data_IF_759466618093
#
_entry.id   IF_759466618093
#
_cell.length_a   1.000
_cell.length_b   1.000
_cell.length_c   1.000
_cell.angle_alpha   90.00
_cell.angle_beta   90.00
_cell.angle_gamma   90.00
#
_symmetry.space_group_name_H-M   'P 1'
#
loop_
_entity.id
_entity.type
_entity.pdbx_description
1 polymer ?
#
# COMPACT_ATOMS: atom_id res chain seq x y z
N UNK A 1 20.00 18.99 44.09
CA UNK A 1 20.49 19.22 42.55
C UNK A 1 19.26 17.30 41.97
N UNK A 2 18.59 17.96 41.28
CA UNK A 2 17.33 17.76 40.92
C UNK A 2 17.93 16.54 39.32
N UNK A 3 18.45 15.81 39.41
CA UNK A 3 18.30 14.78 38.38
C UNK A 3 17.52 15.14 37.32
N UNK A 4 17.50 15.14 36.19
CA UNK A 4 16.76 15.21 35.11
C UNK A 4 16.91 14.16 34.15
N UNK A 5 15.67 13.46 34.41
CA UNK A 5 15.61 11.92 33.65
C UNK A 5 15.34 12.30 32.29
N UNK A 6 16.00 11.59 31.82
CA UNK A 6 16.37 11.96 29.82
C UNK A 6 14.66 10.80 29.77
N UNK A 7 14.19 10.78 29.16
CA UNK A 7 12.82 9.67 28.15
C UNK A 7 13.40 9.63 27.18
N UNK A 8 14.47 8.69 26.85
CA UNK A 8 14.14 8.38 25.73
C UNK A 8 13.53 7.93 24.91
N UNK A 9 12.58 8.60 24.18
CA UNK A 9 11.95 8.47 23.09
C UNK A 9 12.86 7.80 22.19
N UNK A 10 12.01 6.54 22.00
CA UNK A 10 12.95 5.52 20.31
C UNK A 10 12.36 5.99 19.69
N UNK A 11 12.94 7.27 18.77
CA UNK A 11 12.94 7.89 17.52
C UNK A 11 13.07 6.69 16.90
N UNK A 12 11.82 6.21 15.71
CA UNK A 12 11.88 5.11 15.01
C UNK A 12 12.59 6.11 13.77
N UNK A 13 14.11 5.60 13.51
CA UNK A 13 14.64 6.52 12.15
C UNK A 13 14.35 5.45 11.35
N UNK A 14 13.47 6.20 10.08
CA UNK A 14 12.62 6.37 9.30
C UNK A 14 13.62 6.17 8.30
N UNK A 15 14.09 4.93 6.88
CA UNK A 15 14.41 5.45 6.51
C UNK A 15 14.09 6.09 4.85
N UNK A 16 12.84 5.94 4.90
CA UNK A 16 12.37 6.52 3.77
C UNK A 16 11.27 7.48 4.45
N UNK A 17 10.90 8.07 3.89
CA UNK A 17 9.37 9.08 4.02
C UNK A 17 7.94 8.19 3.44
N UNK A 18 8.33 7.80 2.54
CA UNK A 18 7.49 7.47 1.57
C UNK A 18 7.68 5.96 0.79
N UNK A 19 6.83 5.08 1.06
CA UNK A 19 6.70 3.74 0.21
C UNK A 19 5.30 3.83 -0.70
N UNK A 20 5.82 3.66 -2.05
CA UNK A 20 5.17 3.69 -3.09
C UNK A 20 4.28 2.01 -3.47
N UNK A 21 3.37 1.64 -3.17
CA UNK A 21 2.20 0.86 -3.45
C UNK A 21 1.44 0.95 -4.39
N UNK A 22 1.53 0.26 -5.70
CA UNK A 22 0.57 0.43 -6.72
C UNK A 22 0.83 -0.92 -7.92
N UNK A 23 -0.11 -1.03 -8.64
CA UNK A 23 0.01 -2.20 -9.67
C UNK A 23 1.09 -1.59 -10.77
N UNK A 24 1.99 -2.06 -10.61
CA UNK A 24 2.78 -1.79 -12.19
C UNK A 24 2.64 -1.41 -13.28
N UNK A 25 1.62 -2.74 -13.74
CA UNK A 25 0.45 -2.76 -15.32
C UNK A 25 -0.25 -1.28 -15.53
N UNK A 26 -0.48 -0.74 -14.79
CA UNK A 26 -1.70 -0.23 -14.39
C UNK A 26 -1.63 1.71 -14.50
N UNK A 27 0.02 2.06 -13.58
CA UNK A 27 0.12 3.11 -13.00
C UNK A 27 1.77 3.17 -13.01
N UNK A 28 2.25 2.13 -13.44
CA UNK A 28 4.05 2.34 -13.41
C UNK A 28 4.68 3.11 -13.70
N UNK A 29 4.46 3.41 -15.22
CA UNK A 29 5.38 4.23 -16.34
C UNK A 29 3.65 5.64 -16.43
N UNK A 30 3.19 5.58 -15.61
CA UNK A 30 2.10 6.93 -16.25
C UNK A 30 2.34 7.62 -14.65
N UNK A 31 1.15 7.71 -14.17
CA UNK A 31 0.84 8.41 -12.81
C UNK A 31 1.43 8.16 -12.01
N UNK A 32 1.99 6.87 -11.43
CA UNK A 32 3.14 6.60 -10.11
C UNK A 32 4.33 6.86 -10.47
N UNK A 33 4.92 7.02 -11.61
CA UNK A 33 6.08 7.80 -11.76
C UNK A 33 6.21 9.14 -11.36
N UNK A 34 5.01 9.94 -12.07
CA UNK A 34 5.19 11.38 -12.03
C UNK A 34 4.81 11.86 -10.47
N UNK A 35 3.87 10.41 -9.73
CA UNK A 35 4.21 10.96 -8.50
C UNK A 35 5.49 10.65 -7.35
N UNK A 36 5.86 9.97 -7.79
CA UNK A 36 7.48 9.66 -7.60
C UNK A 36 8.37 10.75 -7.75
N UNK A 37 8.22 11.11 -9.25
CA UNK A 37 9.13 12.36 -9.74
C UNK A 37 8.77 13.61 -8.68
N UNK A 38 7.33 13.49 -8.78
CA UNK A 38 6.81 14.93 -7.98
C UNK A 38 7.69 15.10 -6.65
N UNK A 39 7.63 13.87 -5.87
CA UNK A 39 8.08 13.72 -4.57
C UNK A 39 9.52 13.84 -4.16
N UNK A 40 10.28 13.03 -5.42
CA UNK A 40 11.87 13.32 -5.40
C UNK A 40 12.25 14.78 -5.13
N UNK A 41 11.58 15.23 -6.15
CA UNK A 41 11.56 16.95 -6.69
C UNK A 41 11.40 17.95 -5.21
N UNK A 42 10.72 17.75 -4.51
CA UNK A 42 10.51 18.09 -3.16
C UNK A 42 11.87 17.42 -1.90
N UNK A 43 12.26 16.76 -2.34
CA UNK A 43 13.09 16.05 -0.99
C UNK A 43 12.61 15.26 -0.36
N UNK A 44 11.42 14.18 -0.29
CA UNK A 44 10.98 13.26 -0.10
C UNK A 44 11.47 11.93 -0.97
N UNK A 45 12.09 11.27 0.78
CA UNK A 45 13.02 10.27 0.33
C UNK A 45 11.84 8.88 0.33
N UNK A 46 11.97 8.50 -1.23
CA UNK A 46 10.62 7.21 -1.70
C UNK A 46 11.17 6.28 -1.94
N UNK A 47 10.41 5.13 -1.63
CA UNK A 47 10.70 3.92 -1.69
C UNK A 47 9.90 3.31 -3.21
N UNK A 48 10.00 3.22 -4.19
CA UNK A 48 9.36 2.48 -5.25
C UNK A 48 9.79 1.43 -5.67
N UNK A 49 9.05 0.00 -5.63
CA UNK A 49 9.61 -1.08 -5.82
C UNK A 49 9.72 -0.75 -7.71
N UNK A 50 10.80 -1.33 -8.34
CA UNK A 50 10.57 -1.93 -9.55
C UNK A 50 9.52 -2.87 -10.08
N UNK A 51 8.23 -2.98 -10.26
CA UNK A 51 7.03 -4.25 -10.18
C UNK A 51 7.05 -4.65 -11.11
N UNK A 52 8.56 -4.86 -12.37
CA UNK A 52 8.53 -5.91 -13.03
C UNK A 52 8.97 -7.02 -12.77
N UNK A 53 8.97 -7.53 -11.52
CA UNK A 53 9.73 -8.72 -11.28
C UNK A 53 8.87 -9.51 -10.56
N UNK A 54 9.16 -10.90 -10.79
CA UNK A 54 7.54 -11.42 -10.73
C UNK A 54 7.94 -12.64 -9.76
N UNK A 55 6.85 -12.75 -8.38
CA UNK A 55 6.95 -13.57 -7.65
C UNK A 55 5.59 -13.75 -6.64
N UNK A 56 5.38 -14.92 -5.98
CA UNK A 56 4.16 -14.19 -5.50
C UNK A 56 4.08 -14.14 -4.29
N UNK A 57 5.50 -13.93 -3.06
CA UNK A 57 5.33 -13.26 -2.16
C UNK A 57 6.18 -12.39 -2.37
N UNK A 58 5.86 -11.64 -1.21
CA UNK A 58 6.82 -9.68 -0.70
C UNK A 58 7.93 -10.23 -0.44
N UNK A 59 9.31 -9.76 -0.74
CA UNK A 59 10.65 -10.31 -0.07
C UNK A 59 10.77 -9.56 1.04
N UNK A 60 11.83 -10.55 1.77
CA UNK A 60 12.28 -9.37 3.02
C UNK A 60 12.79 -8.06 2.90
N UNK A 61 13.30 -7.99 2.21
CA UNK A 61 13.69 -6.62 1.67
C UNK A 61 12.66 -5.54 1.45
N UNK A 62 11.68 -6.10 0.91
CA UNK A 62 10.12 -5.01 0.58
C UNK A 62 9.98 -5.04 2.24
N UNK A 63 9.37 -5.83 2.64
CA UNK A 63 8.76 -5.98 4.11
C UNK A 63 9.64 -4.90 4.70
N UNK A 64 10.72 -5.25 4.81
CA UNK A 64 11.50 -4.03 5.49
C UNK A 64 11.45 -2.60 5.27
N UNK A 65 11.39 -2.49 3.72
CA UNK A 65 11.58 -1.35 3.32
C UNK A 65 10.14 -0.51 3.75
N UNK A 66 9.36 -1.26 3.62
CA UNK A 66 7.31 -0.80 4.43
C UNK A 66 7.51 -0.29 6.27
N UNK A 67 8.36 -1.07 6.66
CA UNK A 67 8.52 -1.03 7.84
C UNK A 67 9.68 0.29 8.48
N UNK A 68 10.64 0.48 7.25
CA UNK A 68 11.26 1.77 7.41
C UNK A 68 10.69 2.71 7.25
N UNK A 69 9.70 2.90 6.53
CA UNK A 69 9.34 3.88 5.94
C UNK A 69 8.10 4.69 6.60
N UNK A 70 7.98 5.93 7.14
CA UNK A 70 6.82 6.64 7.86
C UNK A 70 5.71 6.53 7.19
N UNK A 71 5.64 6.78 5.95
CA UNK A 71 4.15 6.59 5.21
C UNK A 71 4.11 5.66 4.03
N UNK A 72 2.92 4.88 3.64
CA UNK A 72 2.52 4.59 2.51
C UNK A 72 1.31 4.92 2.05
N UNK A 73 1.96 5.79 0.20
CA UNK A 73 1.00 6.16 -0.58
C UNK A 73 0.25 4.99 -1.40
N UNK A 74 -0.66 4.24 -1.12
CA UNK A 74 -1.36 3.15 -1.89
C UNK A 74 -2.38 3.77 -3.04
N UNK A 75 -1.90 3.38 -4.33
CA UNK A 75 -2.55 3.61 -5.83
C UNK A 75 -3.33 2.68 -6.24
N UNK A 76 -4.74 2.09 -5.25
CA UNK A 76 -5.74 1.71 -5.75
C UNK A 76 -6.15 1.58 -7.87
N UNK A 77 -5.72 1.18 -8.36
CA UNK A 77 -6.24 1.03 -9.51
C UNK A 77 -7.25 -0.21 -10.22
N UNK A 78 -7.37 -0.21 -11.35
CA UNK A 78 -8.70 -1.62 -11.94
C UNK A 78 -7.74 -2.81 -11.40
N UNK A 79 -6.82 -3.15 -11.68
CA UNK A 79 -6.03 -4.19 -11.84
C UNK A 79 -5.24 -4.77 -10.30
N UNK A 80 -5.40 -3.51 -9.28
CA UNK A 80 -4.76 -3.89 -8.39
C UNK A 80 -5.00 -5.31 -7.36
N UNK A 81 -6.01 -5.63 -7.65
CA UNK A 81 -6.24 -6.89 -6.61
C UNK A 81 -5.68 -7.86 -7.36
N UNK A 82 -5.78 -7.67 -8.58
CA UNK A 82 -5.29 -9.12 -9.62
C UNK A 82 -3.75 -9.67 -8.82
N UNK A 83 -3.03 -8.29 -8.42
CA UNK A 83 -1.26 -9.24 -8.29
C UNK A 83 -1.76 -9.57 -6.62
N UNK A 84 -1.61 -10.56 -6.30
CA UNK A 84 -1.24 -11.25 -5.09
C UNK A 84 0.02 -10.54 -4.23
N UNK A 85 0.89 -10.31 -4.82
CA UNK A 85 2.03 -9.34 -4.24
C UNK A 85 1.31 -8.22 -3.71
N UNK A 86 0.75 -6.90 -4.50
CA UNK A 86 -0.28 -5.62 -4.36
C UNK A 86 -1.05 -6.13 -3.07
N UNK A 87 -1.44 -7.13 -2.66
CA UNK A 87 -2.21 -7.89 -1.95
C UNK A 87 -1.52 -8.20 -0.93
N UNK A 88 -0.39 -8.53 -1.05
CA UNK A 88 0.45 -8.90 0.76
C UNK A 88 1.19 -7.74 0.91
N UNK A 89 1.41 -6.74 -0.01
CA UNK A 89 2.20 -5.38 0.61
C UNK A 89 0.86 -4.97 1.45
N UNK A 90 -0.24 -4.91 0.78
CA UNK A 90 -0.92 -4.23 1.86
C UNK A 90 -1.68 -4.67 3.17
N UNK A 91 -2.00 -6.25 3.07
CA UNK A 91 -1.42 -6.45 4.69
C UNK A 91 -0.75 -6.09 5.39
N UNK A 92 0.72 -6.20 4.48
CA UNK A 92 1.68 -5.67 5.56
C UNK A 92 2.00 -4.33 5.68
N UNK A 93 1.65 -3.07 5.28
CA UNK A 93 0.94 -1.65 5.44
C UNK A 93 0.18 -1.76 6.73
N UNK A 94 -1.12 -2.34 6.34
CA UNK A 94 -2.26 -1.94 7.47
C UNK A 94 -1.75 -2.36 8.63
N UNK A 95 -0.88 -3.64 9.09
CA UNK A 95 -0.52 -4.15 10.26
C UNK A 95 0.68 -2.95 10.48
N UNK A 96 1.61 -2.69 9.60
CA UNK A 96 2.63 -1.44 9.89
C UNK A 96 1.48 -0.32 10.61
N UNK A 97 0.36 0.42 10.22
CA UNK A 97 -0.41 1.14 10.60
C UNK A 97 -0.73 1.42 12.32
N UNK A 98 -1.39 -0.24 12.14
CA UNK A 98 -1.99 -0.51 13.78
C UNK A 98 -0.75 -0.61 14.63
N UNK A 99 0.41 -1.03 14.35
CA UNK A 99 1.07 -1.60 15.45
C UNK A 99 2.70 -0.38 15.26
N UNK A 100 2.89 0.49 14.11
CA UNK A 100 4.02 1.27 13.96
C UNK A 100 3.98 2.83 14.09
N UNK A 101 2.71 3.37 13.72
CA UNK A 101 2.39 4.69 13.81
C UNK A 101 2.77 5.12 12.45
N UNK A 102 3.03 4.25 11.84
CA UNK A 102 2.95 4.45 9.93
C UNK A 102 1.52 4.75 9.52
N UNK A 103 1.51 5.45 8.56
CA UNK A 103 0.11 6.33 8.18
C UNK A 103 -0.05 5.68 6.82
N UNK A 104 -0.79 5.25 6.20
CA UNK A 104 -1.65 4.96 4.79
C UNK A 104 -2.22 5.76 3.99
N UNK A 105 -2.61 6.43 3.06
CA UNK A 105 -2.65 7.56 2.57
C UNK A 105 -3.27 6.34 0.87
N UNK A 106 -4.65 6.72 0.92
CA UNK A 106 -5.29 5.78 -0.09
C UNK A 106 -5.32 6.81 -0.98
N UNK A 107 -4.99 6.71 -2.82
CA UNK A 107 -5.46 7.27 -3.94
C UNK A 107 -5.75 6.37 -4.52
N UNK A 108 -7.29 6.42 -5.31
CA UNK A 108 -7.89 5.91 -6.11
C UNK A 108 -8.16 6.30 -7.41
N UNK A 109 -7.00 5.98 -8.20
CA UNK A 109 -6.90 5.89 -9.48
C UNK A 109 -7.90 5.14 -10.29
N UNK A 110 -8.46 6.45 -10.95
CA UNK A 110 -9.65 5.15 -11.89
C UNK A 110 -10.90 4.55 -11.76
N UNK A 111 -10.53 4.18 -10.09
CA UNK A 111 -11.53 3.26 -9.60
C UNK A 111 -12.77 3.96 -8.42
N UNK A 112 -13.70 3.54 -8.93
CA UNK A 112 -14.44 3.65 -6.80
C UNK A 112 -14.00 3.42 -5.87
N UNK A 113 -13.92 4.37 -5.05
CA UNK A 113 -13.85 3.46 -3.80
C UNK A 113 -14.02 2.48 -3.24
N UNK A 114 -15.88 2.99 -3.48
CA UNK A 114 -16.89 1.74 -2.80
C UNK A 114 -16.50 0.38 -3.86
N UNK A 115 -16.12 0.21 -5.00
CA UNK A 115 -15.24 -0.75 -5.86
C UNK A 115 -14.22 -1.86 -5.03
N UNK A 116 -13.25 -0.88 -4.37
CA UNK A 116 -12.32 -1.01 -3.30
C UNK A 116 -12.52 -1.64 -2.32
N UNK A 117 -13.76 -0.77 -1.47
CA UNK A 117 -14.06 -1.11 -0.03
C UNK A 117 -15.10 -2.46 -0.10
N UNK A 118 -15.58 -2.36 -1.10
CA UNK A 118 -16.64 -3.79 -0.89
C UNK A 118 -15.96 -5.09 -2.13
N UNK A 119 -14.87 -4.37 -2.17
CA UNK A 119 -14.51 -5.73 -3.37
C UNK A 119 -15.55 -6.16 -5.24
N UNK A 120 -15.97 -4.97 -5.21
CA UNK A 120 -16.81 -5.11 -6.53
C UNK A 120 -15.91 -4.82 -7.73
N UNK A 121 -16.97 -5.09 -8.90
CA UNK A 121 -16.41 -4.54 -10.39
C UNK A 121 -14.96 -5.80 -10.75
N UNK A 122 -13.97 -4.92 -10.58
CA UNK A 122 -12.83 -5.94 -11.28
C UNK A 122 -12.19 -6.15 -9.90
N UNK A 123 -12.59 -6.24 -9.19
CA UNK A 123 -11.96 -6.36 -7.48
C UNK A 123 -12.76 -8.02 -7.19
N UNK A 124 -14.15 -7.89 -7.75
CA UNK A 124 -14.76 -9.15 -7.63
C UNK A 124 -14.29 -10.31 -8.07
N UNK A 125 -14.12 -9.77 -9.85
CA UNK A 125 -12.99 -10.59 -10.58
C UNK A 125 -11.89 -11.20 -10.25
N UNK A 126 -11.27 -10.91 -9.78
CA UNK A 126 -9.70 -10.97 -8.77
C UNK A 126 -10.13 -11.81 -7.86
N UNK A 127 -10.88 -11.57 -6.97
CA UNK A 127 -10.91 -12.47 -5.45
C UNK A 127 -11.63 -13.97 -5.95
N UNK A 128 -12.83 -13.94 -7.12
CA UNK A 128 -13.30 -14.93 -7.49
C UNK A 128 -11.94 -15.91 -8.13
N UNK A 129 -10.52 -15.64 -8.80
CA UNK A 129 -9.84 -15.93 -9.26
C UNK A 129 -8.93 -16.53 -7.90
N UNK A 130 -8.76 -15.59 -7.16
CA UNK A 130 -8.13 -16.07 -5.46
C UNK A 130 -8.39 -16.97 -4.73
N UNK A 131 -9.94 -17.06 -5.11
CA UNK A 131 -10.38 -18.00 -4.34
C UNK A 131 -10.48 -19.34 -5.01
N UNK A 132 -10.35 -19.85 -6.11
CA UNK A 132 -10.32 -21.25 -6.91
C UNK A 132 -8.53 -20.93 -6.41
N UNK A 133 -7.69 -20.27 -6.58
CA UNK A 133 -6.34 -20.81 -7.07
C UNK A 133 -5.76 -21.21 -5.23
N UNK A 134 -6.58 -20.27 -4.19
CA UNK A 134 -5.88 -20.46 -3.03
C UNK A 134 -7.24 -20.92 -1.86
N UNK A 135 -7.86 -22.14 -2.72
CA UNK A 135 -9.09 -22.35 -2.05
C UNK A 135 -8.45 -23.18 -0.71
N UNK A 136 -7.30 -23.81 -0.22
CA UNK A 136 -6.49 -24.65 0.65
C UNK A 136 -5.93 -23.30 1.49
N UNK A 137 -6.10 -22.33 1.46
CA UNK A 137 -5.15 -21.12 1.92
C UNK A 137 -6.26 -19.98 2.32
N UNK A 138 -7.48 -19.92 2.56
CA UNK A 138 -8.53 -19.27 2.58
C UNK A 138 -8.69 -18.31 3.41
N UNK A 139 -7.86 -18.34 4.27
CA UNK A 139 -7.42 -17.18 5.51
C UNK A 139 -6.13 -16.15 4.83
N UNK A 140 -5.79 -16.21 3.87
CA UNK A 140 -5.21 -15.60 3.18
C UNK A 140 -5.56 -14.44 2.25
N UNK A 141 -7.15 -15.49 1.62
CA UNK A 141 -7.76 -14.30 1.02
C UNK A 141 -8.45 -13.39 1.69
N UNK A 142 -9.20 -14.40 2.82
CA UNK A 142 -9.83 -13.54 3.62
C UNK A 142 -8.75 -11.97 4.66
N UNK A 143 -7.51 -12.24 5.03
CA UNK A 143 -6.60 -10.98 5.51
C UNK A 143 -6.56 -10.22 4.21
N UNK A 144 -6.28 -10.16 2.97
CA UNK A 144 -6.53 -9.27 1.68
C UNK A 144 -8.01 -8.58 1.71
N UNK A 145 -9.20 -9.37 1.82
CA UNK A 145 -10.22 -8.53 1.59
C UNK A 145 -10.34 -7.84 3.11
N UNK A 146 -10.21 -8.34 3.83
CA UNK A 146 -10.16 -7.23 5.15
C UNK A 146 -8.85 -5.95 4.89
N UNK A 147 -8.03 -6.41 4.45
CA UNK A 147 -6.56 -4.96 4.05
C UNK A 147 -7.26 -3.91 3.63
N UNK A 148 -7.67 -4.58 2.24
CA UNK A 148 -8.83 -4.04 0.76
C UNK A 148 -9.65 -2.65 1.91
N UNK A 149 -10.54 -3.76 2.51
CA UNK A 149 -11.55 -3.05 3.25
C UNK A 149 -11.20 -1.82 4.41
N UNK A 150 -10.58 -1.75 4.90
CA UNK A 150 -9.69 -1.13 5.79
C UNK A 150 -8.96 -0.25 5.45
N UNK A 151 -8.15 -0.55 4.26
CA UNK A 151 -7.69 0.80 3.69
C UNK A 151 -8.34 1.73 2.60
N UNK A 152 -9.73 1.20 2.05
CA UNK A 152 -10.61 2.07 1.59
C UNK A 152 -11.66 2.79 2.25
N UNK A 153 -11.09 2.30 3.71
CA UNK A 153 -12.16 3.49 4.74
C UNK A 153 -11.07 4.18 5.57
N UNK A 154 -9.77 4.33 4.77
CA UNK A 154 -8.64 5.57 5.64
C UNK A 154 -9.61 7.03 4.15
N UNK A 155 -9.31 7.71 5.02
CA UNK A 155 -9.45 9.19 3.79
C UNK A 155 -8.10 9.05 2.85
N UNK A 156 -8.84 9.45 1.74
CA UNK A 156 -7.61 9.56 0.60
C UNK A 156 -7.67 10.56 -0.69
N UNK A 157 -7.63 10.18 -1.76
CA UNK A 157 -8.06 10.96 -2.78
C UNK A 157 -8.74 10.00 -3.70
N UNK A 158 -9.61 10.90 -4.41
CA UNK A 158 -10.10 9.96 -5.86
C UNK A 158 -9.84 10.68 -6.99
N UNK A 159 -9.21 10.22 -7.52
CA UNK A 159 -8.78 10.68 -9.10
C UNK A 159 -9.99 11.65 -10.46
N UNK A 160 -11.11 10.81 -9.71
CA UNK A 160 -12.29 10.99 -10.95
C UNK A 160 -13.06 12.52 -10.22
N UNK A 161 -12.73 13.31 -9.33
CA UNK A 161 -13.31 14.05 -8.62
C UNK A 161 -12.37 15.72 -9.29
N UNK A 162 -11.80 15.61 -9.95
CA UNK A 162 -11.17 16.27 -11.08
C UNK A 162 -10.29 17.25 -10.64
N UNK A 163 -9.23 17.08 -9.12
CA UNK A 163 -8.26 17.56 -8.77
C UNK A 163 -6.37 16.89 -9.10
N UNK A 164 -6.90 15.65 -9.96
CA UNK A 164 -5.92 15.40 -10.40
C UNK A 164 -5.13 15.81 -11.84
#
# INVERSE_FOLDING_TARGET
>A
MASLSSSSSSTHQWKYDVFLSFRGEDTGKSFTDHLHRALFQRGVKTFMDDKLSRGQEISPALVKAIEESRFSVIVFSENYASSTWCLEELVKIIDCTKVMGHAALPVFYNVDPSHVRKQTGSFAQAFAKHEEVYKEQMEKVIKWRVALTEAANISGWDSRDGYF
#
